data_IF_909878074112
#
_entry.id   IF_909878074112
#
_cell.length_a   1.000
_cell.length_b   1.000
_cell.length_c   1.000
_cell.angle_alpha   90.00
_cell.angle_beta   90.00
_cell.angle_gamma   90.00
#
_symmetry.space_group_name_H-M   'P 1'
#
loop_
_entity.id
_entity.type
_entity.pdbx_description
1 polymer ?
#
# COMPACT_ATOMS: atom_id res chain seq x y z
N UNK A 1 -24.06 -23.28 -10.25
CA UNK A 1 -23.17 -22.75 -9.35
C UNK A 1 -22.40 -23.49 -8.51
N UNK A 2 -21.08 -22.82 -9.40
CA UNK A 2 -19.90 -24.02 -8.97
C UNK A 2 -19.26 -23.43 -7.92
N UNK A 3 -19.60 -24.13 -6.47
CA UNK A 3 -18.76 -23.94 -5.40
C UNK A 3 -17.61 -23.65 -5.49
N UNK A 4 -17.12 -22.97 -4.52
CA UNK A 4 -15.16 -22.34 -4.57
C UNK A 4 -15.16 -23.05 -3.67
N UNK A 5 -14.61 -24.48 -3.77
CA UNK A 5 -13.49 -25.49 -2.25
C UNK A 5 -12.14 -24.46 -2.21
N UNK A 6 -12.51 -23.70 -1.04
CA UNK A 6 -11.31 -23.08 -0.61
C UNK A 6 -10.41 -24.20 0.45
N UNK A 7 -9.54 -24.72 -0.10
CA UNK A 7 -8.94 -25.60 0.65
C UNK A 7 -7.83 -24.85 1.31
N UNK A 8 -7.93 -24.79 2.99
CA UNK A 8 -7.10 -24.47 4.10
C UNK A 8 -6.17 -25.70 3.84
N UNK A 9 -4.57 -25.29 3.08
CA UNK A 9 -3.51 -26.16 3.13
C UNK A 9 -3.19 -25.95 4.93
N UNK A 10 -3.03 -26.77 5.89
CA UNK A 10 -2.40 -26.95 7.60
C UNK A 10 -0.75 -26.76 7.19
N UNK A 11 0.09 -25.41 7.24
CA UNK A 11 1.56 -25.50 7.32
C UNK A 11 1.77 -26.49 8.56
N UNK A 12 2.38 -27.41 8.05
CA UNK A 12 2.83 -28.76 8.56
C UNK A 12 4.74 -28.58 8.38
N UNK A 13 5.10 -27.86 9.86
CA UNK A 13 6.32 -28.06 9.52
C UNK A 13 6.92 -29.51 9.94
N UNK A 14 7.41 -30.10 9.10
CA UNK A 14 7.92 -31.64 9.47
C UNK A 14 9.45 -31.16 10.24
N UNK A 15 9.59 -31.04 11.20
CA UNK A 15 11.02 -30.59 11.54
C UNK A 15 11.29 -32.53 12.18
N UNK A 16 11.59 -33.03 11.18
CA UNK A 16 12.50 -34.18 11.07
C UNK A 16 13.82 -34.90 11.16
N UNK A 17 14.30 -34.68 12.49
CA UNK A 17 15.34 -35.74 13.10
C UNK A 17 16.29 -35.78 12.23
N UNK A 18 17.12 -35.48 10.99
CA UNK A 18 18.32 -36.12 10.78
C UNK A 18 19.16 -34.55 10.47
N UNK A 19 20.50 -34.70 11.12
CA UNK A 19 21.26 -33.78 11.03
C UNK A 19 22.26 -34.12 9.65
N UNK A 20 23.42 -33.02 9.23
CA UNK A 20 23.42 -33.00 7.76
C UNK A 20 23.38 -32.89 6.78
N UNK A 21 23.06 -32.01 5.94
CA UNK A 21 23.26 -31.27 5.04
C UNK A 21 22.90 -29.59 4.34
N UNK A 22 23.95 -29.09 4.56
CA UNK A 22 24.03 -27.67 4.03
C UNK A 22 23.85 -27.90 2.17
N UNK A 23 23.11 -27.75 1.59
CA UNK A 23 22.90 -27.47 0.47
C UNK A 23 22.79 -25.95 -0.06
N UNK A 24 24.21 -25.62 -0.20
CA UNK A 24 24.01 -24.22 -1.41
C UNK A 24 23.17 -24.55 -2.42
N UNK A 25 22.21 -23.36 -1.99
CA UNK A 25 21.74 -22.50 -3.01
C UNK A 25 21.84 -21.54 -3.63
N UNK A 26 22.25 -22.00 -5.09
CA UNK A 26 23.21 -21.32 -5.77
C UNK A 26 21.23 -20.01 -6.25
N UNK A 27 21.34 -19.11 -5.88
CA UNK A 27 20.83 -18.35 -6.27
C UNK A 27 21.27 -16.97 -7.08
N UNK A 28 21.22 -17.76 -8.73
CA UNK A 28 21.55 -16.51 -9.61
C UNK A 28 20.27 -15.44 -9.79
N UNK A 29 20.90 -13.97 -9.82
CA UNK A 29 20.34 -12.88 -9.91
C UNK A 29 20.85 -12.74 -11.14
N UNK A 30 19.71 -12.05 -12.49
CA UNK A 30 20.35 -11.85 -13.42
C UNK A 30 20.44 -9.78 -12.94
N UNK A 31 21.75 -9.52 -12.83
CA UNK A 31 21.81 -8.35 -12.94
C UNK A 31 21.98 -7.62 -14.17
N UNK A 32 20.76 -6.89 -14.13
CA UNK A 32 20.19 -5.96 -15.35
C UNK A 32 21.19 -4.47 -15.53
N UNK A 33 22.23 -4.33 -15.58
CA UNK A 33 22.86 -3.56 -16.23
C UNK A 33 22.32 -2.48 -17.11
N UNK A 34 21.85 -1.35 -16.45
CA UNK A 34 21.63 -0.22 -16.91
C UNK A 34 22.53 1.08 -17.84
N UNK A 35 23.16 0.79 -19.09
CA UNK A 35 24.46 1.62 -19.50
C UNK A 35 23.53 2.77 -20.02
N UNK A 36 23.98 3.67 -19.16
CA UNK A 36 23.30 4.78 -19.55
C UNK A 36 24.48 5.81 -20.45
N UNK A 37 24.96 5.93 -21.82
CA UNK A 37 25.78 6.86 -22.53
C UNK A 37 25.67 8.26 -22.15
N UNK A 38 27.31 8.70 -21.81
CA UNK A 38 27.42 9.65 -21.66
C UNK A 38 27.76 10.70 -22.57
N UNK A 39 27.17 12.02 -22.49
CA UNK A 39 28.00 13.11 -24.12
C UNK A 39 29.10 13.24 -23.75
N UNK A 40 28.98 13.49 -25.01
CA UNK A 40 30.61 13.99 -25.59
C UNK A 40 30.88 15.79 -25.26
N UNK A 41 31.23 16.17 -24.47
CA UNK A 41 32.02 17.26 -24.24
C UNK A 41 32.04 18.15 -25.85
N UNK A 42 31.78 18.89 -26.32
CA UNK A 42 32.88 19.86 -27.00
C UNK A 42 33.14 21.27 -26.33
N UNK A 43 34.18 21.37 -26.27
CA UNK A 43 35.04 22.87 -25.41
C UNK A 43 34.30 23.93 -26.55
N UNK A 44 33.67 25.18 -25.81
CA UNK A 44 33.72 26.10 -25.49
C UNK A 44 33.95 27.59 -24.75
N UNK A 45 35.73 28.08 -25.16
CA UNK A 45 36.04 29.22 -24.98
C UNK A 45 35.16 30.36 -25.19
N UNK A 46 34.64 30.89 -23.81
CA UNK A 46 35.06 32.60 -23.48
C UNK A 46 34.74 33.14 -22.28
N UNK A 47 35.86 34.01 -21.48
CA UNK A 47 35.38 35.02 -20.76
C UNK A 47 34.63 35.77 -20.64
N UNK A 48 33.67 36.20 -19.72
CA UNK A 48 32.77 37.54 -19.90
C UNK A 48 32.20 37.73 -18.77
N UNK A 49 32.31 38.76 -17.86
CA UNK A 49 32.44 38.92 -16.67
C UNK A 49 31.00 39.39 -16.58
N UNK A 50 30.08 38.90 -15.88
CA UNK A 50 28.83 39.81 -15.47
C UNK A 50 28.51 38.64 -14.20
N UNK A 51 28.77 39.75 -13.06
CA UNK A 51 28.03 39.06 -11.32
C UNK A 51 27.22 39.89 -11.10
N UNK A 52 26.42 39.41 -10.85
CA UNK A 52 25.14 39.39 -9.43
C UNK A 52 23.87 40.17 -9.76
N UNK A 53 23.51 39.41 -10.43
CA UNK A 53 21.83 39.88 -10.19
C UNK A 53 21.26 38.52 -10.40
N UNK A 54 22.00 37.17 -10.44
CA UNK A 54 21.32 35.96 -10.96
C UNK A 54 21.00 35.51 -9.62
N UNK A 55 21.03 35.26 -8.40
CA UNK A 55 20.99 35.14 -7.26
C UNK A 55 19.88 35.19 -6.70
N UNK A 56 18.95 36.19 -6.72
CA UNK A 56 17.71 36.68 -6.41
C UNK A 56 16.43 36.28 -7.16
N UNK A 57 16.70 36.27 -8.75
CA UNK A 57 15.85 35.29 -9.38
C UNK A 57 15.62 34.16 -9.18
N UNK A 58 16.68 32.98 -8.85
CA UNK A 58 16.95 31.64 -9.00
C UNK A 58 16.01 31.65 -7.59
N UNK A 59 16.21 32.06 -6.64
CA UNK A 59 15.18 31.69 -4.93
C UNK A 59 13.88 32.64 -5.02
N UNK A 60 13.84 33.11 -5.65
CA UNK A 60 12.22 33.15 -6.32
C UNK A 60 11.32 32.33 -6.96
N UNK A 61 11.90 31.96 -7.77
CA UNK A 61 11.50 31.02 -8.97
C UNK A 61 11.69 29.15 -8.23
N UNK A 62 12.39 29.26 -7.10
CA UNK A 62 12.68 28.30 -6.45
C UNK A 62 11.33 27.91 -5.34
N UNK A 63 11.16 29.00 -4.73
CA UNK A 63 10.63 29.55 -3.47
C UNK A 63 8.76 29.43 -4.12
N UNK A 64 8.61 29.83 -5.46
CA UNK A 64 7.52 29.31 -5.85
C UNK A 64 7.24 28.12 -6.24
N UNK A 65 8.02 27.60 -6.58
CA UNK A 65 7.77 26.20 -7.19
C UNK A 65 7.46 25.42 -5.98
N UNK A 66 8.53 25.27 -4.81
CA UNK A 66 7.98 24.62 -3.77
C UNK A 66 6.46 25.14 -3.24
N UNK A 67 6.19 26.36 -3.15
CA UNK A 67 4.82 26.49 -2.61
C UNK A 67 3.59 25.90 -3.53
N UNK A 68 3.87 25.91 -5.08
CA UNK A 68 3.24 25.36 -6.20
C UNK A 68 3.04 23.28 -5.77
N UNK A 69 4.22 23.11 -5.52
CA UNK A 69 4.25 21.86 -5.53
C UNK A 69 3.05 21.21 -4.19
N UNK A 70 3.43 21.85 -2.96
CA UNK A 70 2.68 22.15 -1.52
C UNK A 70 1.19 21.65 -2.18
N UNK A 71 0.48 22.75 -2.39
CA UNK A 71 -0.87 22.73 -2.40
C UNK A 71 -1.67 21.37 -3.48
N UNK A 72 -0.34 21.45 -4.72
CA UNK A 72 -0.49 19.70 -5.57
C UNK A 72 -0.42 18.70 -4.67
N UNK A 73 0.19 18.71 -3.33
CA UNK A 73 0.68 17.16 -3.09
C UNK A 73 -1.04 17.20 -1.64
N UNK A 74 -1.16 18.11 -1.13
CA UNK A 74 -2.56 17.99 -0.86
C UNK A 74 -3.85 17.67 -1.24
N UNK A 75 -3.85 18.48 -2.45
CA UNK A 75 -5.23 18.29 -3.21
C UNK A 75 -5.80 16.47 -3.79
N UNK A 76 -4.17 16.08 -3.63
CA UNK A 76 -4.06 14.46 -4.20
C UNK A 76 -4.11 13.71 -3.17
N UNK A 77 -3.70 14.06 -1.77
CA UNK A 77 -4.15 13.70 -0.72
C UNK A 77 -5.54 13.30 -0.47
N UNK A 78 -6.14 14.65 -0.17
CA UNK A 78 -7.31 14.98 0.43
C UNK A 78 -8.64 14.49 -1.05
N UNK A 79 -7.99 14.04 -2.09
CA UNK A 79 -8.64 13.50 -3.24
C UNK A 79 -9.07 12.18 -3.29
N UNK A 80 -7.38 11.95 -3.01
CA UNK A 80 -7.33 9.82 -2.72
C UNK A 80 -8.38 9.53 -1.49
N UNK A 81 -8.24 10.40 -0.15
CA UNK A 81 -9.16 10.55 0.92
C UNK A 81 -10.74 10.57 0.57
N UNK A 82 -11.05 11.61 -0.22
CA UNK A 82 -12.69 11.50 -0.30
C UNK A 82 -13.15 11.17 -1.27
N UNK A 83 -12.37 10.30 -2.19
CA UNK A 83 -12.93 10.09 -3.51
C UNK A 83 -14.29 8.44 -2.67
N UNK A 84 -13.55 7.69 -1.76
CA UNK A 84 -14.31 7.05 -1.17
C UNK A 84 -14.20 7.06 0.27
N UNK A 85 -15.09 7.51 1.00
CA UNK A 85 -15.59 6.99 2.21
C UNK A 85 -15.14 5.74 3.10
N UNK A 86 -16.10 5.10 1.97
CA UNK A 86 -16.45 3.12 2.71
C UNK A 86 -15.08 2.68 2.17
N UNK A 87 -14.20 2.73 1.33
CA UNK A 87 -13.28 2.01 1.20
C UNK A 87 -11.65 2.90 2.02
N UNK A 88 -11.73 4.11 2.39
CA UNK A 88 -11.32 4.93 3.36
C UNK A 88 -11.33 3.55 4.83
N UNK A 89 -12.49 3.92 4.86
CA UNK A 89 -12.54 3.12 6.23
C UNK A 89 -12.60 1.69 6.43
N UNK A 90 -13.03 0.64 5.58
CA UNK A 90 -12.64 -0.42 5.30
C UNK A 90 -10.95 -0.50 5.12
N UNK A 91 -10.34 0.03 4.54
CA UNK A 91 -8.93 0.09 4.47
C UNK A 91 -8.23 -0.17 6.10
N UNK A 92 -8.85 1.24 6.87
CA UNK A 92 -8.50 1.38 7.76
C UNK A 92 -8.35 0.11 9.00
N UNK A 93 -10.02 -0.15 8.85
CA UNK A 93 -10.19 -1.44 9.67
C UNK A 93 -9.40 -2.61 9.61
N UNK A 94 -9.28 -3.02 8.10
CA UNK A 94 -8.70 -4.06 7.55
C UNK A 94 -7.27 -3.95 7.80
N UNK A 95 -6.23 -3.28 7.67
CA UNK A 95 -4.58 -2.59 8.28
C UNK A 95 -4.87 -2.98 9.62
N UNK A 96 -5.70 -2.27 10.53
CA UNK A 96 -6.05 -2.80 11.96
C UNK A 96 -6.07 -3.77 12.98
N UNK A 97 -7.08 -4.44 11.82
CA UNK A 97 -7.53 -5.56 12.44
C UNK A 97 -6.32 -6.58 12.43
N UNK A 98 -5.73 -6.73 11.24
CA UNK A 98 -4.32 -7.31 10.80
C UNK A 98 -3.45 -7.14 12.01
N UNK A 99 -2.94 -5.84 12.18
CA UNK A 99 -1.94 -5.84 13.16
C UNK A 99 -2.55 -6.72 14.79
N UNK A 100 -3.87 -6.21 14.81
CA UNK A 100 -4.43 -6.45 16.15
C UNK A 100 -4.56 -8.16 16.26
N UNK A 101 -4.24 -8.77 15.14
CA UNK A 101 -4.28 -10.29 15.11
C UNK A 101 -3.54 -10.76 14.96
N UNK A 102 -2.04 -10.29 13.70
CA UNK A 102 -0.86 -11.31 13.78
C UNK A 102 0.69 -10.19 14.76
N UNK A 103 0.03 -8.95 15.07
CA UNK A 103 1.25 -8.88 16.64
C UNK A 103 1.33 -9.24 17.11
N UNK A 104 0.60 -9.68 18.35
CA UNK A 104 0.45 -10.81 19.71
C UNK A 104 1.37 -11.77 19.29
N UNK A 105 1.04 -12.73 18.17
CA UNK A 105 1.37 -14.00 17.76
C UNK A 105 2.99 -13.69 17.46
N UNK A 106 3.68 -12.36 16.56
CA UNK A 106 4.53 -11.75 16.40
C UNK A 106 5.23 -11.98 17.50
N UNK A 107 4.40 -10.83 18.21
CA UNK A 107 5.66 -10.14 20.10
C UNK A 107 5.35 -11.75 20.75
N UNK A 108 4.74 -12.73 20.72
CA UNK A 108 5.24 -13.66 21.89
C UNK A 108 6.40 -15.08 21.17
N UNK A 109 6.78 -14.82 20.06
CA UNK A 109 7.79 -15.26 19.59
C UNK A 109 9.39 -14.86 20.84
N UNK A 110 9.77 -13.53 20.77
CA UNK A 110 10.07 -13.22 21.61
C UNK A 110 10.04 -13.32 22.88
N UNK A 111 8.85 -13.43 23.03
CA UNK A 111 8.49 -13.65 24.70
C UNK A 111 8.73 -14.89 24.96
N UNK A 112 8.21 -15.85 24.18
CA UNK A 112 8.91 -16.91 24.42
C UNK A 112 10.10 -17.63 23.98
N UNK A 113 11.33 -16.85 23.89
CA UNK A 113 12.45 -16.84 23.49
C UNK A 113 13.30 -16.43 25.03
N UNK A 114 12.22 -15.59 25.14
CA UNK A 114 13.07 -15.12 26.68
C UNK A 114 13.87 -13.34 26.29
N UNK A 115 13.48 -12.75 25.19
CA UNK A 115 14.41 -11.63 24.51
C UNK A 115 13.29 -10.67 25.27
N UNK A 116 12.39 -10.93 25.83
CA UNK A 116 11.12 -10.05 26.16
C UNK A 116 10.04 -9.99 27.27
N UNK A 117 10.04 -9.82 28.57
CA UNK A 117 9.05 -10.23 29.11
C UNK A 117 8.29 -9.42 29.26
N UNK A 118 6.51 -9.67 29.90
CA UNK A 118 5.60 -8.70 30.64
C UNK A 118 5.89 -9.13 32.19
N UNK A 119 5.40 -7.78 33.06
CA UNK A 119 5.17 -8.47 34.45
C UNK A 119 3.72 -9.16 34.61
N UNK A 120 2.49 -8.79 34.07
CA UNK A 120 1.28 -9.73 33.88
C UNK A 120 1.00 -10.50 32.73
N UNK A 121 1.86 -11.10 31.99
CA UNK A 121 1.22 -11.94 30.92
C UNK A 121 -0.29 -12.31 30.90
N UNK A 122 -0.60 -12.04 29.74
CA UNK A 122 -1.80 -13.09 29.02
C UNK A 122 -0.98 -13.90 28.25
N UNK A 123 -1.36 -15.28 28.89
CA UNK A 123 -0.53 -16.58 27.87
C UNK A 123 -1.52 -17.52 27.54
N UNK A 124 -1.67 -17.87 26.22
CA UNK A 124 -2.56 -18.64 25.94
C UNK A 124 -1.73 -19.94 25.23
N UNK A 125 -2.42 -21.09 25.80
CA UNK A 125 -1.47 -22.43 25.15
C UNK A 125 -1.89 -22.51 23.92
N UNK A 126 -1.07 -22.24 22.87
CA UNK A 126 -1.64 -22.81 21.25
C UNK A 126 -1.44 -23.83 20.68
N UNK A 127 -0.58 -24.96 21.31
CA UNK A 127 0.18 -25.87 20.97
C UNK A 127 0.25 -27.11 21.74
N UNK A 128 -0.68 -27.36 23.03
CA UNK A 128 -0.54 -28.66 23.64
C UNK A 128 0.29 -28.26 24.56
N UNK A 129 1.33 -27.82 24.85
CA UNK A 129 2.76 -27.50 26.03
C UNK A 129 2.79 -26.17 26.54
N UNK A 130 3.14 -26.06 27.97
CA UNK A 130 3.67 -24.83 28.47
C UNK A 130 4.79 -24.31 27.81
N UNK A 131 5.65 -25.80 27.31
CA UNK A 131 7.37 -25.17 26.90
C UNK A 131 7.04 -24.90 25.48
N UNK A 132 6.30 -24.92 24.83
CA UNK A 132 6.14 -24.63 23.20
C UNK A 132 5.83 -23.15 23.28
N UNK A 133 5.84 -22.44 22.13
CA UNK A 133 5.02 -20.98 22.56
C UNK A 133 3.71 -20.68 22.67
N UNK A 134 3.43 -20.17 23.81
CA UNK A 134 2.28 -19.92 24.10
C UNK A 134 1.92 -18.59 23.65
N UNK A 135 0.88 -18.21 23.34
CA UNK A 135 0.48 -16.82 23.09
C UNK A 135 0.93 -16.01 24.49
N UNK A 136 2.25 -15.35 24.37
CA UNK A 136 2.23 -14.29 25.58
C UNK A 136 2.36 -12.83 25.64
N UNK A 137 1.76 -12.22 25.67
CA UNK A 137 1.31 -10.58 25.55
C UNK A 137 0.32 -10.07 26.71
N UNK A 138 0.49 -8.64 26.53
CA UNK A 138 -0.50 -7.91 27.57
C UNK A 138 -1.45 -7.18 26.66
N UNK A 139 -2.88 -6.60 27.67
CA UNK A 139 -3.60 -6.05 26.87
C UNK A 139 -4.06 -4.51 26.15
N UNK A 140 -2.78 -4.54 26.06
CA UNK A 140 -2.03 -2.75 25.18
C UNK A 140 -1.84 -2.91 23.94
N UNK A 141 -1.17 -4.92 24.41
CA UNK A 141 -0.47 -5.21 22.68
C UNK A 141 -1.09 -5.26 21.54
N UNK A 142 -2.05 -5.61 21.64
CA UNK A 142 -3.11 -6.01 20.25
C UNK A 142 -3.47 -3.99 19.79
N UNK A 143 -3.64 -3.46 20.79
CA UNK A 143 -4.34 -1.92 20.26
C UNK A 143 -3.03 -1.21 19.63
N UNK A 144 -2.06 -1.32 20.25
CA UNK A 144 -0.52 -0.75 19.95
C UNK A 144 0.05 -1.61 18.09
N UNK A 145 -0.26 -2.52 18.13
CA UNK A 145 -0.01 -3.26 16.67
C UNK A 145 -0.93 -2.79 15.68
N UNK A 146 -2.23 -2.62 15.95
CA UNK A 146 -3.40 -2.86 15.72
C UNK A 146 -3.20 -0.87 15.06
N UNK A 147 -2.81 0.27 15.77
CA UNK A 147 -2.59 1.22 15.36
C UNK A 147 -0.90 1.03 14.73
N UNK A 148 -0.59 0.29 14.48
CA UNK A 148 1.01 0.29 14.14
C UNK A 148 0.71 -0.11 12.31
N UNK A 149 -0.24 -1.12 12.11
CA UNK A 149 -1.10 -1.51 10.95
C UNK A 149 -1.22 -0.48 10.26
N UNK A 150 -2.54 0.13 11.12
CA UNK A 150 -3.31 1.52 10.43
C UNK A 150 -2.00 2.87 9.90
N UNK A 151 -0.86 2.78 10.78
CA UNK A 151 -0.42 3.94 10.35
C UNK A 151 0.93 3.64 9.38
N UNK A 152 1.21 2.38 9.36
CA UNK A 152 2.56 1.90 8.71
C UNK A 152 1.50 1.94 7.30
N UNK A 153 0.40 1.67 6.86
CA UNK A 153 -0.89 1.49 5.66
C UNK A 153 -1.03 2.88 5.27
N UNK A 154 -1.21 3.59 6.02
CA UNK A 154 -1.58 4.67 5.49
C UNK A 154 -0.43 5.62 4.88
N UNK A 155 0.97 5.29 5.57
CA UNK A 155 2.17 6.05 5.14
C UNK A 155 2.53 5.17 3.63
N UNK A 156 2.14 4.24 3.56
CA UNK A 156 2.03 3.26 2.15
C UNK A 156 1.49 4.15 1.37
N UNK A 157 0.34 3.93 1.64
CA UNK A 157 -1.01 4.82 0.26
C UNK A 157 -0.64 6.28 0.02
N UNK A 158 -0.05 6.69 1.32
CA UNK A 158 -0.83 8.44 1.17
C UNK A 158 1.32 8.47 -0.02
N UNK A 159 1.65 8.27 0.71
CA UNK A 159 3.53 7.96 -0.10
C UNK A 159 3.81 7.83 -1.33
N UNK A 160 2.88 6.32 -1.73
CA UNK A 160 2.53 6.15 -2.92
C UNK A 160 1.72 7.43 -4.17
N UNK A 161 0.85 8.04 -3.37
CA UNK A 161 0.07 8.80 -4.16
C UNK A 161 0.96 10.63 -4.05
N UNK A 162 1.62 10.82 -2.95
CA UNK A 162 2.73 11.93 -3.35
C UNK A 162 4.20 11.89 -4.25
N UNK A 163 4.75 10.93 -3.75
CA UNK A 163 5.95 10.61 -4.48
C UNK A 163 5.93 9.74 -5.45
N UNK A 164 4.93 9.24 -6.30
CA UNK A 164 4.71 8.25 -7.36
C UNK A 164 4.50 8.45 -8.64
N UNK A 165 3.84 10.25 -8.53
CA UNK A 165 2.88 11.34 -9.40
C UNK A 165 3.70 10.40 -10.64
N UNK A 166 4.49 9.62 -11.37
CA UNK A 166 4.16 9.62 -13.22
C UNK A 166 4.86 8.18 -12.94
N UNK A 167 4.32 7.24 -12.31
CA UNK A 167 4.94 5.39 -12.57
C UNK A 167 3.52 4.64 -12.87
N UNK A 168 3.14 4.13 -13.99
CA UNK A 168 2.34 3.53 -14.75
C UNK A 168 2.23 2.29 -14.00
N UNK A 169 3.19 1.75 -13.18
CA UNK A 169 3.71 0.61 -12.59
C UNK A 169 3.73 1.07 -10.60
N UNK A 170 2.33 1.55 -10.18
CA UNK A 170 1.69 1.28 -8.96
C UNK A 170 2.16 0.12 -8.46
N UNK A 171 2.76 -0.55 -7.66
CA UNK A 171 2.98 -1.60 -7.32
C UNK A 171 2.00 -2.48 -6.55
N UNK A 172 1.48 -3.19 -7.71
CA UNK A 172 0.53 -4.38 -7.40
C UNK A 172 1.00 -5.20 -6.87
N UNK A 173 1.17 -5.77 -5.55
CA UNK A 173 1.51 -6.91 -4.95
C UNK A 173 0.68 -8.01 -5.27
N UNK A 174 0.95 -9.20 -5.46
CA UNK A 174 0.03 -10.28 -5.49
C UNK A 174 -0.14 -11.32 -4.29
N UNK A 175 -0.96 -12.07 -4.04
CA UNK A 175 -1.31 -12.54 -3.04
C UNK A 175 -0.37 -13.44 -2.44
N UNK A 176 0.19 -14.11 -3.17
CA UNK A 176 1.66 -14.99 -3.05
C UNK A 176 2.68 -14.25 -2.47
N UNK A 177 3.16 -12.79 -2.88
CA UNK A 177 3.72 -11.83 -2.65
C UNK A 177 3.88 -11.34 -1.29
N UNK A 178 2.58 -10.93 -0.90
CA UNK A 178 1.85 -10.82 0.64
C UNK A 178 1.84 -11.59 1.31
N UNK A 179 2.17 -13.01 0.83
CA UNK A 179 2.04 -14.28 2.01
C UNK A 179 3.57 -14.39 2.23
N UNK A 180 4.43 -14.08 1.25
CA UNK A 180 5.39 -14.07 1.00
C UNK A 180 6.42 -13.21 2.38
N UNK A 181 6.36 -12.26 2.22
CA UNK A 181 6.60 -11.20 2.71
C UNK A 181 5.92 -10.93 3.87
N UNK A 182 4.85 -11.39 4.80
CA UNK A 182 4.29 -12.38 5.90
C UNK A 182 5.29 -12.98 6.47
N UNK A 183 5.13 -14.31 6.10
CA UNK A 183 6.18 -15.42 6.27
C UNK A 183 7.59 -14.72 6.52
N UNK A 184 8.09 -14.24 5.36
CA UNK A 184 9.97 -14.03 5.45
C UNK A 184 9.65 -12.67 7.15
N UNK A 185 9.02 -11.98 7.21
CA UNK A 185 9.02 -11.04 8.53
C UNK A 185 8.68 -11.95 9.61
N UNK A 186 7.57 -12.84 9.34
CA UNK A 186 7.58 -13.88 10.90
C UNK A 186 8.69 -14.88 11.15
N UNK A 187 9.33 -14.82 10.05
CA UNK A 187 10.34 -15.87 9.82
C UNK A 187 11.81 -15.08 10.72
N UNK A 188 12.20 -14.05 10.09
CA UNK A 188 12.85 -12.98 11.03
C UNK A 188 12.57 -13.01 12.35
N UNK A 189 11.22 -12.91 12.33
CA UNK A 189 10.94 -12.46 14.21
C UNK A 189 11.29 -13.42 15.47
N UNK A 190 10.88 -15.00 14.55
CA UNK A 190 11.12 -16.33 15.35
C UNK A 190 12.83 -16.41 15.24
N UNK A 191 13.48 -16.45 14.41
CA UNK A 191 14.92 -16.40 14.00
C UNK A 191 15.63 -15.50 14.71
N UNK A 192 15.24 -14.61 15.17
CA UNK A 192 16.61 -13.67 16.08
C UNK A 192 15.70 -14.22 17.85
N UNK A 193 14.69 -14.54 17.99
CA UNK A 193 14.20 -15.23 19.50
C UNK A 193 14.90 -16.33 19.68
N UNK A 194 14.85 -17.43 18.81
CA UNK A 194 15.59 -18.55 19.07
C UNK A 194 17.38 -18.34 18.59
N UNK A 195 17.96 -17.80 17.82
CA UNK A 195 19.37 -16.96 17.58
C UNK A 195 19.90 -16.81 19.18
N UNK A 196 18.99 -15.79 19.85
CA UNK A 196 19.12 -15.60 21.49
C UNK A 196 19.16 -16.31 22.28
N UNK A 197 18.11 -16.93 21.89
CA UNK A 197 17.78 -18.11 23.34
C UNK A 197 19.09 -19.33 23.14
N UNK A 198 19.79 -19.54 22.00
CA UNK A 198 20.99 -20.43 22.07
C UNK A 198 22.08 -19.63 22.10
N UNK A 199 22.35 -18.27 23.17
CA UNK A 199 23.60 -18.02 23.19
C UNK A 199 24.31 -17.19 21.99
N UNK A 200 23.87 -16.79 20.98
CA UNK A 200 24.47 -16.58 19.80
C UNK A 200 24.89 -14.96 20.07
N UNK A 201 26.14 -14.71 19.64
CA UNK A 201 26.59 -12.87 19.71
C UNK A 201 25.75 -12.39 19.22
N UNK A 202 25.76 -11.28 19.98
CA UNK A 202 24.64 -10.40 19.09
C UNK A 202 25.10 -9.88 17.94
N UNK A 203 26.48 -9.57 17.73
CA UNK A 203 26.93 -9.18 16.68
C UNK A 203 26.98 -9.86 14.84
N UNK A 204 26.49 -11.07 15.26
CA UNK A 204 26.22 -12.35 14.61
C UNK A 204 24.53 -11.99 14.36
N UNK A 205 23.68 -11.91 15.45
CA UNK A 205 22.12 -11.92 15.21
C UNK A 205 21.82 -10.70 14.36
N UNK A 206 22.76 -9.44 14.63
CA UNK A 206 23.06 -8.37 14.15
C UNK A 206 22.87 -8.68 12.16
N UNK A 207 23.77 -8.88 12.05
CA UNK A 207 24.57 -9.04 10.35
C UNK A 207 23.58 -9.96 9.90
N UNK A 208 23.15 -11.20 10.28
CA UNK A 208 22.17 -12.25 10.09
C UNK A 208 20.96 -11.21 9.81
N UNK A 209 20.12 -10.69 10.85
CA UNK A 209 19.03 -9.60 10.55
C UNK A 209 19.31 -9.13 9.26
N UNK A 210 19.75 -7.74 9.52
CA UNK A 210 20.37 -7.13 8.76
C UNK A 210 20.57 -7.21 6.99
N UNK A 211 20.89 -8.90 7.02
CA UNK A 211 21.20 -9.34 5.73
C UNK A 211 19.78 -9.94 5.43
N UNK A 212 19.21 -10.44 6.25
CA UNK A 212 17.83 -10.92 6.04
C UNK A 212 16.32 -10.33 5.63
N UNK A 213 16.99 -8.60 6.22
CA UNK A 213 16.20 -7.50 6.16
C UNK A 213 16.05 -6.72 4.67
N UNK A 214 17.70 -6.69 4.45
CA UNK A 214 17.85 -6.39 3.30
C UNK A 214 17.38 -6.76 1.98
N UNK A 215 17.83 -8.79 1.76
CA UNK A 215 16.76 -9.04 1.23
C UNK A 215 15.79 -9.24 0.88
N UNK A 216 15.36 -9.54 2.38
CA UNK A 216 13.52 -9.27 2.10
C UNK A 216 13.33 -7.89 1.06
N UNK A 217 13.53 -7.03 1.67
CA UNK A 217 13.34 -5.48 0.99
C UNK A 217 13.56 -5.36 -0.62
N UNK A 218 14.77 -6.48 -0.98
CA UNK A 218 15.61 -6.32 -2.57
C UNK A 218 14.24 -7.49 -2.95
N UNK A 219 13.49 -8.46 -2.23
CA UNK A 219 12.85 -9.23 -3.05
C UNK A 219 11.23 -8.81 -3.20
N UNK A 220 10.50 -8.26 -1.70
CA UNK A 220 9.48 -7.86 -1.85
C UNK A 220 9.37 -6.29 -2.27
N UNK A 221 9.90 -5.24 -1.89
CA UNK A 221 9.45 -3.44 -2.01
C UNK A 221 10.88 -3.47 -2.38
N UNK A 222 11.08 -3.06 -3.33
CA UNK A 222 12.14 -2.29 -4.43
C UNK A 222 11.74 -0.58 -4.32
N UNK A 223 10.93 -0.13 -3.56
CA UNK A 223 10.30 1.10 -3.93
C UNK A 223 11.02 2.27 -2.92
N UNK A 224 10.73 3.88 -3.46
CA UNK A 224 11.57 4.39 -2.67
C UNK A 224 10.51 4.79 -1.47
N UNK A 225 9.50 4.78 -1.24
CA UNK A 225 7.99 4.68 -0.54
C UNK A 225 8.62 3.86 0.17
N UNK A 226 8.82 2.53 0.08
CA UNK A 226 8.96 1.21 0.51
C UNK A 226 9.82 1.68 1.75
N UNK A 227 11.28 1.79 0.98
CA UNK A 227 12.48 2.23 2.04
C UNK A 227 12.35 2.94 2.37
N UNK A 228 11.72 4.45 2.62
CA UNK A 228 11.56 5.11 3.48
C UNK A 228 10.27 5.23 4.71
N UNK A 229 9.58 4.14 4.26
CA UNK A 229 8.57 3.76 5.44
C UNK A 229 9.02 3.13 6.33
N UNK A 230 9.85 1.96 5.73
CA UNK A 230 10.82 0.65 6.19
C UNK A 230 11.68 1.04 7.35
N UNK A 231 12.23 2.58 7.00
CA UNK A 231 13.20 3.30 7.62
C UNK A 231 12.62 3.97 8.92
N UNK A 232 11.63 4.66 8.87
CA UNK A 232 10.53 5.02 9.37
C UNK A 232 10.17 3.79 10.68
N UNK A 233 10.15 2.83 10.24
CA UNK A 233 9.36 1.66 11.55
C UNK A 233 10.91 1.21 11.86
N UNK A 234 11.58 1.22 11.23
CA UNK A 234 13.00 0.73 12.20
C UNK A 234 13.31 1.44 13.44
N UNK A 235 13.26 3.00 13.16
CA UNK A 235 13.16 4.07 14.09
C UNK A 235 11.82 3.81 15.12
N UNK A 236 11.17 4.02 14.60
CA UNK A 236 9.91 4.51 15.06
C UNK A 236 9.19 3.63 16.03
N UNK A 237 9.73 2.02 15.58
CA UNK A 237 9.06 0.95 16.49
C UNK A 237 10.28 1.19 18.01
N UNK A 238 11.44 0.69 17.58
CA UNK A 238 11.97 0.88 18.80
C UNK A 238 11.85 2.36 19.64
N UNK A 239 11.59 3.79 19.58
CA UNK A 239 11.54 4.94 19.87
C UNK A 239 9.83 4.64 20.77
N UNK A 240 9.12 3.79 19.99
CA UNK A 240 8.32 3.76 20.60
C UNK A 240 8.30 2.64 22.20
N UNK A 241 9.26 1.40 22.15
CA UNK A 241 9.23 0.60 23.02
C UNK A 241 10.69 1.57 24.11
N UNK A 242 11.09 2.69 23.57
CA UNK A 242 12.04 3.36 24.77
C UNK A 242 10.67 4.22 25.44
N UNK A 243 10.17 4.69 24.97
CA UNK A 243 8.95 5.00 25.37
C UNK A 243 8.13 4.51 26.65
N UNK A 244 7.38 2.87 26.29
CA UNK A 244 7.29 1.68 27.23
C UNK A 244 8.31 1.46 27.96
N UNK A 245 9.05 0.94 28.06
CA UNK A 245 10.45 1.00 29.07
C UNK A 245 9.99 2.26 29.98
N UNK A 246 10.36 3.19 29.46
CA UNK A 246 10.53 4.46 30.53
C UNK A 246 9.91 4.47 31.30
N UNK A 247 8.04 4.36 30.34
CA UNK A 247 6.62 4.67 31.64
C UNK A 247 6.57 3.11 32.12
N UNK A 248 7.27 2.27 31.99
CA UNK A 248 7.49 0.84 32.69
C UNK A 248 8.64 0.74 34.12
N UNK A 249 9.32 1.50 33.76
CA UNK A 249 10.23 1.64 34.80
C UNK A 249 10.42 2.80 36.06
N UNK A 250 9.55 3.87 35.26
CA UNK A 250 8.42 5.09 36.25
C UNK A 250 7.35 4.48 36.76
N UNK A 251 6.80 2.99 37.07
CA UNK A 251 6.03 2.65 37.30
C UNK A 251 4.51 2.77 37.15
N UNK A 252 4.36 3.57 35.50
CA UNK A 252 3.21 4.29 35.55
C UNK A 252 2.57 3.56 34.54
N UNK A 253 3.03 2.51 34.05
CA UNK A 253 2.03 1.18 33.57
C UNK A 253 1.35 0.54 34.09
N UNK A 254 0.72 0.95 35.54
CA UNK A 254 -0.04 -0.31 36.20
C UNK A 254 0.12 -1.33 35.86
N UNK A 255 1.15 -2.16 36.35
CA UNK A 255 1.72 -3.15 36.95
C UNK A 255 1.59 -4.22 35.34
N UNK A 256 1.51 -3.27 34.46
CA UNK A 256 1.20 -4.26 33.00
C UNK A 256 2.67 -3.98 31.91
N UNK A 257 4.15 -3.76 32.99
CA UNK A 257 5.28 -3.50 32.79
C UNK A 257 5.48 -4.30 31.43
N UNK A 258 6.82 -3.65 30.78
CA UNK A 258 7.47 -4.39 29.90
C UNK A 258 9.17 -4.19 30.05
N UNK A 259 9.79 -5.17 29.76
CA UNK A 259 11.32 -5.08 30.07
C UNK A 259 11.89 -6.27 28.82
N UNK A 260 13.17 -5.88 28.27
CA UNK A 260 14.31 -6.85 27.42
C UNK A 260 14.61 -7.28 28.94
N UNK A 261 14.90 -8.98 28.61
CA UNK A 261 15.72 -9.38 29.42
C UNK A 261 17.16 -9.36 29.37
N UNK A 262 17.69 -8.65 27.92
CA UNK A 262 18.94 -7.81 27.66
C UNK A 262 18.74 -6.75 26.84
N UNK A 263 18.84 -5.51 27.04
CA UNK A 263 19.00 -4.15 26.81
C UNK A 263 20.19 -3.57 26.22
N UNK A 264 20.91 -4.64 25.29
CA UNK A 264 21.69 -4.87 24.85
C UNK A 264 22.82 -2.98 24.56
N UNK A 265 23.27 -3.02 23.48
CA UNK A 265 24.43 -1.78 23.37
C UNK A 265 23.25 -0.45 23.42
N UNK A 266 22.43 -0.39 23.64
CA UNK A 266 21.31 1.04 23.79
C UNK A 266 21.14 1.62 25.02
N UNK A 267 21.32 0.21 25.70
CA UNK A 267 20.73 0.09 27.44
C UNK A 267 18.93 0.32 27.12
N UNK A 268 18.41 0.03 26.06
CA UNK A 268 16.79 -0.10 26.04
C UNK A 268 16.62 -1.60 25.25
N UNK A 269 17.31 -1.30 24.02
CA UNK A 269 17.14 -2.84 23.64
C UNK A 269 18.09 -2.85 22.86
N UNK A 270 18.51 -4.47 22.26
CA UNK A 270 19.58 -4.67 21.34
C UNK A 270 19.52 -4.40 20.16
N UNK A 271 20.38 -3.91 19.51
CA UNK A 271 20.68 -3.14 17.69
C UNK A 271 20.06 -4.10 17.01
N UNK A 272 19.56 -5.30 17.03
CA UNK A 272 19.21 -6.23 15.84
C UNK A 272 17.82 -6.28 15.65
N UNK A 273 17.20 -5.57 16.76
CA UNK A 273 15.95 -5.16 16.55
C UNK A 273 15.73 -3.92 15.41
N UNK A 274 16.49 -2.95 15.26
CA UNK A 274 16.03 -1.98 14.06
C UNK A 274 16.06 -2.82 12.57
N UNK A 275 16.65 -4.03 12.50
CA UNK A 275 16.71 -4.62 11.01
C UNK A 275 15.19 -5.83 10.94
N UNK A 276 14.77 -5.59 12.22
CA UNK A 276 13.48 -6.96 12.01
C UNK A 276 12.07 -5.64 12.17
N UNK A 277 12.61 -4.42 12.85
CA UNK A 277 11.51 -3.82 12.30
C UNK A 277 11.61 -2.92 11.14
N UNK A 278 12.38 -2.76 10.54
CA UNK A 278 13.21 -2.72 8.65
C UNK A 278 12.06 -3.54 8.14
N UNK A 279 11.74 -5.07 8.18
CA UNK A 279 11.66 -6.04 7.57
C UNK A 279 10.11 -5.97 7.78
N UNK A 280 9.62 -5.38 8.56
CA UNK A 280 7.94 -5.14 8.89
C UNK A 280 7.95 -4.05 7.90
N UNK A 281 8.23 -3.09 7.39
CA UNK A 281 7.91 -2.00 6.74
C UNK A 281 7.32 -2.80 4.98
N UNK A 282 8.04 -3.53 4.61
CA UNK A 282 7.55 -4.26 2.93
C UNK A 282 6.83 -5.27 3.15
N UNK A 283 6.89 -6.05 4.60
CA UNK A 283 5.37 -6.83 5.07
C UNK A 283 4.36 -6.71 4.59
N UNK A 284 4.46 -5.13 5.73
CA UNK A 284 2.73 -4.43 6.05
C UNK A 284 2.31 -3.85 5.06
N UNK A 285 3.51 -3.09 4.23
CA UNK A 285 3.20 -1.93 3.04
C UNK A 285 2.64 -2.81 2.05
N UNK A 286 3.32 -3.77 1.33
CA UNK A 286 2.59 -4.97 0.58
C UNK A 286 1.29 -5.43 1.08
N UNK A 287 0.94 -6.10 2.13
CA UNK A 287 0.07 -6.14 2.51
C UNK A 287 -1.27 -5.00 2.33
N UNK A 288 -1.06 -3.32 2.56
CA UNK A 288 -1.58 -2.08 2.26
C UNK A 288 -1.60 -2.29 1.02
N UNK A 289 -1.15 -2.39 0.55
CA UNK A 289 -1.13 -1.95 -1.22
C UNK A 289 -2.20 -3.12 -1.72
N UNK A 290 -2.02 -4.14 -1.26
CA UNK A 290 -2.81 -5.43 -1.94
C UNK A 290 -4.69 -5.34 -1.12
N UNK A 291 -4.50 -4.77 0.31
CA UNK A 291 -6.03 -4.54 0.63
C UNK A 291 -6.79 -3.20 -0.37
N UNK A 292 -6.03 -2.16 -0.01
CA UNK A 292 -6.04 -0.61 -1.18
C UNK A 292 -6.44 -1.48 -2.17
N UNK A 293 -5.75 -2.13 -3.42
CA UNK A 293 -6.29 -2.22 -4.38
C UNK A 293 -7.55 -3.68 -4.40
N UNK A 294 -7.61 -4.57 -4.05
CA UNK A 294 -8.61 -5.01 -4.07
C UNK A 294 -10.01 -4.49 -3.26
N UNK A 295 -9.91 -4.21 -2.08
CA UNK A 295 -11.46 -3.04 -2.28
C UNK A 295 -11.71 -2.16 -3.02
N UNK A 296 -10.71 -1.62 -4.13
CA UNK A 296 -11.04 -0.96 -5.36
C UNK A 296 -12.07 -1.67 -6.16
N UNK A 297 -11.65 -3.18 -6.42
CA UNK A 297 -11.95 -3.34 -7.31
C UNK A 297 -13.09 -4.30 -7.18
N UNK A 298 -13.38 -4.85 -5.50
CA UNK A 298 -15.00 -5.19 -5.33
C UNK A 298 -15.83 -3.80 -5.29
N UNK A 299 -15.46 -2.70 -4.68
CA UNK A 299 -16.54 -1.52 -4.69
C UNK A 299 -16.85 -1.07 -6.23
N UNK A 300 -16.22 -1.27 -7.15
CA UNK A 300 -16.37 -0.67 -8.63
C UNK A 300 -17.29 -2.10 -9.51
N UNK A 301 -16.96 -3.44 -9.16
CA UNK A 301 -17.82 -4.50 -9.17
C UNK A 301 -19.24 -3.96 -8.79
N UNK A 302 -19.49 -3.96 -7.49
CA UNK A 302 -20.66 -3.49 -6.70
C UNK A 302 -21.43 -2.26 -7.42
N UNK A 303 -20.96 -1.13 -7.74
CA UNK A 303 -21.29 -0.29 -8.68
C UNK A 303 -21.83 -0.43 -10.11
N UNK A 304 -21.44 -1.20 -11.00
CA UNK A 304 -21.33 -2.13 -11.64
C UNK A 304 -22.54 -2.89 -11.76
N UNK A 305 -22.37 -3.41 -10.99
CA UNK A 305 -23.44 -4.67 -10.45
C UNK A 305 -25.02 -4.33 -10.45
N UNK A 306 -24.98 -2.79 -9.34
CA UNK A 306 -26.24 -2.14 -9.33
C UNK A 306 -26.60 -1.52 -10.55
N UNK A 307 -25.80 -0.65 -11.61
CA UNK A 307 -26.00 -0.22 -12.56
C UNK A 307 -27.06 -1.17 -13.46
N UNK A 308 -26.15 -2.48 -13.59
CA UNK A 308 -26.98 -3.14 -14.30
C UNK A 308 -28.15 -3.87 -14.01
N UNK A 309 -28.86 -4.21 -12.27
CA UNK A 309 -29.90 -3.88 -11.63
C UNK A 309 -31.01 -2.95 -11.96
N UNK A 310 -30.64 -1.92 -12.24
CA UNK A 310 -31.38 -1.25 -12.71
C UNK A 310 -32.57 -0.91 -13.40
N UNK A 311 -33.96 -1.04 -13.69
CA UNK A 311 -34.59 -1.53 -14.51
C UNK A 311 -34.72 -0.58 -15.56
N UNK A 312 -34.20 -0.77 -16.90
CA UNK A 312 -33.73 0.16 -17.94
C UNK A 312 -34.27 1.24 -18.35
N UNK A 313 -33.96 2.17 -19.05
CA UNK A 313 -34.93 3.70 -19.33
C UNK A 313 -35.45 2.96 -20.15
N UNK A 314 -36.97 3.09 -19.93
CA UNK A 314 -38.52 2.92 -20.47
C UNK A 314 -38.45 3.43 -22.24
N UNK A 315 -37.96 4.21 -22.23
CA UNK A 315 -37.91 5.55 -23.04
C UNK A 315 -37.31 4.73 -24.11
N UNK A 316 -35.79 4.73 -23.72
CA UNK A 316 -34.77 4.48 -25.00
C UNK A 316 -34.56 2.74 -24.83
N UNK A 317 -35.33 2.07 -24.19
CA UNK A 317 -34.96 0.88 -24.33
C UNK A 317 -33.48 0.11 -23.60
N UNK A 318 -33.20 0.81 -22.78
CA UNK A 318 -31.71 0.86 -22.07
C UNK A 318 -30.42 1.41 -23.45
N UNK A 319 -31.60 1.55 -24.84
CA UNK A 319 -29.72 1.72 -26.16
C UNK A 319 -28.95 3.08 -25.66
N UNK A 320 -29.71 4.00 -24.57
CA UNK A 320 -29.32 5.81 -24.60
C UNK A 320 -29.63 6.36 -25.65
N UNK A 321 -30.10 5.60 -26.20
CA UNK A 321 -30.52 6.87 -28.02
C UNK A 321 -32.10 6.99 -27.97
N UNK A 322 -32.13 8.21 -29.08
CA UNK A 322 -33.49 7.72 -29.60
C UNK A 322 -33.55 9.00 -30.82
N UNK A 323 -34.33 8.43 -31.32
CA UNK A 323 -34.40 9.09 -32.82
C UNK A 323 -33.83 10.61 -32.76
N UNK A 324 -33.31 11.51 -33.58
CA UNK A 324 -33.13 12.75 -33.19
C UNK A 324 -34.40 13.54 -33.71
N UNK A 325 -34.75 14.80 -32.57
CA UNK A 325 -36.44 14.62 -32.84
C UNK A 325 -36.51 15.99 -34.34
N UNK A 326 -35.00 16.23 -34.51
CA UNK A 326 -35.20 17.76 -35.24
C UNK A 326 -34.58 17.13 -37.15
N UNK A 327 -34.55 15.67 -37.13
CA UNK A 327 -34.70 14.90 -38.51
C UNK A 327 -35.05 13.70 -38.55
N UNK A 328 -35.87 13.40 -37.65
CA UNK A 328 -36.61 12.08 -37.46
C UNK A 328 -35.91 10.87 -37.66
N UNK A 329 -34.57 10.80 -37.33
CA UNK A 329 -33.41 9.79 -37.03
C UNK A 329 -33.11 9.49 -38.69
N UNK A 330 -33.42 10.42 -39.34
CA UNK A 330 -32.61 10.27 -40.95
C UNK A 330 -31.32 10.92 -40.93
N UNK A 331 -30.53 11.96 -39.96
CA UNK A 331 -29.20 12.44 -39.93
C UNK A 331 -29.44 13.84 -41.10
N UNK A 332 -30.04 13.94 -41.88
CA UNK A 332 -30.76 15.03 -43.01
C UNK A 332 -31.98 15.13 -42.95
N UNK A 333 -32.35 16.62 -43.74
CA UNK A 333 -33.62 17.00 -43.65
C UNK A 333 -33.79 17.85 -45.19
N UNK A 334 -34.60 18.24 -46.00
CA UNK A 334 -34.82 18.75 -46.97
C UNK A 334 -34.90 19.92 -46.48
N UNK A 335 -33.84 20.81 -46.88
CA UNK A 335 -34.39 22.20 -46.96
C UNK A 335 -35.13 23.16 -48.38
N UNK A 336 -35.73 24.03 -47.68
CA UNK A 336 -36.24 24.85 -49.02
C UNK A 336 -35.32 25.11 -50.50
N UNK A 337 -36.43 24.35 -51.64
CA UNK A 337 -35.53 24.42 -52.71
C UNK A 337 -35.24 23.26 -53.13
N UNK A 338 -35.66 21.91 -52.17
CA UNK A 338 -35.16 20.77 -52.84
C UNK A 338 -33.99 19.74 -52.16
N UNK A 339 -33.09 20.62 -51.47
CA UNK A 339 -31.31 20.20 -51.47
C UNK A 339 -31.91 19.73 -49.54
N UNK A 340 -31.01 18.74 -49.90
CA UNK A 340 -30.88 17.83 -48.19
C UNK A 340 -29.81 18.73 -47.81
N UNK A 341 -29.80 19.09 -46.49
CA UNK A 341 -29.06 19.52 -45.47
C UNK A 341 -28.89 18.46 -44.53
N UNK A 342 -27.79 18.78 -44.03
CA UNK A 342 -27.01 17.80 -42.99
C UNK A 342 -27.69 18.23 -41.29
N UNK A 343 -28.04 17.04 -40.77
CA UNK A 343 -28.90 17.30 -39.12
C UNK A 343 -27.37 17.80 -38.59
N UNK A 344 -27.47 19.55 -37.92
CA UNK A 344 -26.45 20.08 -37.33
C UNK A 344 -26.69 19.62 -35.72
N UNK A 345 -28.07 19.64 -35.64
CA UNK A 345 -28.50 18.73 -34.16
C UNK A 345 -27.82 17.47 -33.79
N UNK A 346 -28.25 16.21 -34.55
CA UNK A 346 -27.29 15.20 -34.50
C UNK A 346 -25.92 14.71 -35.10
N UNK A 347 -25.37 15.91 -36.12
CA UNK A 347 -24.13 15.80 -36.78
C UNK A 347 -24.27 14.42 -37.26
N UNK A 348 -25.09 14.52 -38.50
CA UNK A 348 -25.46 13.59 -39.32
C UNK A 348 -25.90 12.04 -38.94
N UNK A 349 -25.94 11.98 -37.64
CA UNK A 349 -26.10 10.24 -37.21
C UNK A 349 -27.68 9.78 -36.84
N UNK A 350 -28.10 11.02 -36.98
CA UNK A 350 -29.83 10.38 -36.90
C UNK A 350 -30.49 10.24 -35.56
N UNK A 351 -29.60 9.94 -34.35
CA UNK A 351 -29.91 9.87 -33.12
C UNK A 351 -29.00 10.92 -31.99
N UNK A 352 -29.63 11.15 -30.99
CA UNK A 352 -29.53 11.98 -29.82
C UNK A 352 -29.10 10.84 -28.77
N UNK A 353 -28.77 11.36 -27.45
CA UNK A 353 -28.75 10.81 -26.09
C UNK A 353 -29.98 10.54 -25.57
N UNK A 354 -30.59 9.83 -25.14
CA UNK A 354 -32.50 9.92 -24.60
C UNK A 354 -32.16 10.83 -23.26
N UNK A 355 -33.15 12.00 -23.33
CA UNK A 355 -32.99 12.83 -22.24
C UNK A 355 -33.81 12.00 -20.71
N UNK A 356 -33.89 11.22 -21.04
CA UNK A 356 -34.89 10.58 -19.89
C UNK A 356 -33.25 9.53 -18.99
N UNK A 357 -32.63 9.47 -19.55
CA UNK A 357 -31.25 8.73 -19.55
C UNK A 357 -30.58 9.62 -18.63
N UNK A 358 -31.02 11.11 -18.17
CA UNK A 358 -30.09 12.03 -17.52
C UNK A 358 -30.43 11.90 -16.21
N UNK A 359 -32.07 11.85 -15.96
CA UNK A 359 -33.22 11.86 -14.70
C UNK A 359 -32.59 10.45 -14.12
N UNK A 360 -32.79 9.11 -15.47
CA UNK A 360 -32.83 7.72 -14.71
C UNK A 360 -31.17 7.45 -14.43
N UNK A 361 -30.07 8.04 -14.95
CA UNK A 361 -28.93 7.54 -14.40
C UNK A 361 -27.90 8.76 -13.73
N UNK A 362 -28.67 9.91 -12.93
CA UNK A 362 -28.68 10.54 -12.26
C UNK A 362 -27.29 11.31 -13.19
N UNK A 363 -26.81 11.62 -14.23
CA UNK A 363 -25.95 12.13 -15.36
C UNK A 363 -26.55 13.66 -15.46
N UNK A 364 -25.44 14.61 -15.26
CA UNK A 364 -25.89 15.78 -15.52
C UNK A 364 -25.89 16.44 -16.99
N UNK A 365 -27.32 16.87 -17.28
CA UNK A 365 -27.22 17.38 -18.22
C UNK A 365 -26.39 18.65 -18.94
N UNK A 366 -25.94 19.26 -18.26
CA UNK A 366 -24.80 20.71 -18.46
C UNK A 366 -23.50 20.03 -18.83
N UNK A 367 -23.43 18.99 -18.81
CA UNK A 367 -21.87 18.50 -19.04
C UNK A 367 -21.68 18.03 -20.64
N UNK A 368 -21.45 18.73 -21.35
CA UNK A 368 -21.94 19.13 -22.71
C UNK A 368 -20.73 18.43 -23.46
N UNK A 369 -19.26 18.44 -22.87
CA UNK A 369 -18.27 17.71 -23.55
C UNK A 369 -18.37 16.72 -23.05
N UNK A 370 -18.70 15.55 -21.99
CA UNK A 370 -18.76 14.42 -21.45
C UNK A 370 -20.01 14.01 -22.75
N UNK A 371 -20.97 14.34 -22.91
CA UNK A 371 -22.08 14.02 -23.82
C UNK A 371 -21.68 14.24 -24.88
N UNK A 372 -21.00 14.87 -25.67
CA UNK A 372 -20.37 14.52 -27.16
C UNK A 372 -19.50 13.40 -27.05
N UNK A 373 -18.20 13.46 -26.10
CA UNK A 373 -17.46 12.04 -25.77
C UNK A 373 -18.29 11.16 -25.70
N UNK A 374 -19.79 11.04 -25.08
CA UNK A 374 -20.41 9.67 -25.22
C UNK A 374 -21.27 9.11 -26.83
N UNK A 375 -21.57 10.56 -27.20
CA UNK A 375 -21.98 9.87 -28.47
C UNK A 375 -20.87 9.81 -29.28
N UNK A 376 -19.71 10.29 -29.50
CA UNK A 376 -18.24 10.21 -30.58
C UNK A 376 -18.16 8.55 -30.32
N UNK A 377 -18.19 7.87 -29.11
CA UNK A 377 -17.91 6.27 -28.65
C UNK A 377 -19.23 5.56 -28.95
N UNK A 378 -20.55 6.29 -29.17
CA UNK A 378 -21.57 5.11 -29.65
C UNK A 378 -21.19 4.89 -31.11
N UNK A 379 -21.24 3.81 -31.19
CA UNK A 379 -21.24 2.82 -32.78
C UNK A 379 -22.08 3.22 -33.60
N UNK A 380 -21.94 3.64 -34.71
CA UNK A 380 -23.29 3.82 -36.13
C UNK A 380 -23.55 2.78 -36.25
#
# INVERSE_FOLDING_TARGET
>A
MKRMKITVVPFLIIASKYGNAFGFFELRIPIRCHRQALPVLYPTSRAGDLHDESRHSKKSSLMLNMKNSDHSSLSKITRTVSTSSTRTALFSLFMSLAGVILGPFLDAYHSAFGVLEYDKPITSILWGSVDHPALTTTWWVPALFGLAGFLIGWLYILGDVILSSSSPNNPRPSPPQILLGISLFTLQYWLSGAMYHSGVDRVVILNTMSIVAASGFILLDQTFVGFLVSAVTAFGGPMIEVGLLSLSRADLMLESGYQYTDIGETGFFPLWILPVYFLGGPAVGNLARGIWNGLNNVLQENDLAEVTSLPGCKVCNNTRRIPCPNCDGVGTYLAMGGRSALCTSCCKRGYVVCRSCFEFYGEDPYDIEGIRKRMSNMPD
#
